data_IF_391507625814
#
_entry.id   IF_391507625814
#
_cell.length_a   1.000
_cell.length_b   1.000
_cell.length_c   1.000
_cell.angle_alpha   90.00
_cell.angle_beta   90.00
_cell.angle_gamma   90.00
#
_symmetry.space_group_name_H-M   'P 1'
#
loop_
_entity.id
_entity.type
_entity.pdbx_description
1 polymer ?
#
# COMPACT_ATOMS: atom_id res chain seq x y z
N UNK A 1 -11.69 -6.24 6.90
CA UNK A 1 -12.48 -6.43 7.74
C UNK A 1 -11.24 -7.42 7.85
N UNK A 2 -10.50 -7.22 9.72
CA UNK A 2 -9.68 -8.01 10.08
C UNK A 2 -10.06 -8.71 11.15
N UNK A 3 -10.28 -10.37 11.91
CA UNK A 3 -10.92 -10.40 13.30
C UNK A 3 -9.24 -10.78 14.02
N UNK A 4 -9.14 -9.81 14.82
CA UNK A 4 -8.09 -10.75 15.74
C UNK A 4 -7.92 -11.35 17.19
N UNK A 5 -7.23 -11.91 17.34
CA UNK A 5 -7.34 -12.95 18.51
C UNK A 5 -8.00 -12.57 20.28
N UNK A 6 -8.09 -11.16 19.70
CA UNK A 6 -8.68 -11.17 20.93
C UNK A 6 -10.13 -10.75 20.79
N UNK A 7 -10.95 -11.15 20.05
CA UNK A 7 -11.93 -10.86 19.32
C UNK A 7 -12.30 -9.39 18.56
N UNK A 8 -11.43 -9.17 18.89
CA UNK A 8 -11.41 -7.50 18.53
C UNK A 8 -11.78 -7.42 16.30
N UNK A 9 -12.69 -7.03 15.67
CA UNK A 9 -12.81 -6.97 14.68
C UNK A 9 -12.65 -5.55 14.20
N UNK A 10 -11.67 -5.07 13.02
CA UNK A 10 -11.14 -3.91 12.56
C UNK A 10 -12.01 -3.50 10.82
N UNK A 11 -12.02 -2.67 10.75
CA UNK A 11 -12.47 -2.62 9.30
C UNK A 11 -11.99 -1.11 8.85
N UNK A 12 -11.11 -1.30 8.00
CA UNK A 12 -10.22 0.07 7.10
C UNK A 12 -11.08 0.10 5.74
N UNK A 13 -11.09 1.87 5.55
CA UNK A 13 -11.68 1.95 4.32
C UNK A 13 -11.17 3.61 3.97
N UNK A 14 -10.71 3.20 3.00
CA UNK A 14 -9.70 4.46 2.24
C UNK A 14 -9.62 4.41 1.17
N UNK A 15 -9.48 6.08 0.24
CA UNK A 15 -9.87 5.91 -1.18
C UNK A 15 -8.36 6.06 -1.65
N UNK A 16 -8.06 5.42 -2.76
CA UNK A 16 -6.80 6.17 -3.38
C UNK A 16 -7.24 6.54 -5.03
N UNK A 17 -6.38 7.63 -5.47
CA UNK A 17 -6.30 7.50 -6.84
C UNK A 17 -5.07 7.32 -7.74
N UNK A 18 -5.25 6.53 -8.34
CA UNK A 18 -4.28 5.83 -9.33
C UNK A 18 -4.03 6.96 -11.06
N UNK A 19 -3.05 6.97 -11.07
CA UNK A 19 -2.81 7.83 -12.53
C UNK A 19 -1.69 6.66 -12.90
N UNK A 20 -2.02 6.53 -14.23
CA UNK A 20 -0.94 5.41 -15.00
C UNK A 20 -0.90 5.99 -16.07
N UNK A 21 0.48 6.15 -16.86
CA UNK A 21 0.60 6.29 -18.03
C UNK A 21 2.01 5.65 -18.30
N UNK A 22 2.40 5.03 -19.82
CA UNK A 22 3.37 4.83 -20.40
C UNK A 22 4.72 4.90 -19.37
N UNK A 23 5.04 4.13 -19.08
CA UNK A 23 6.46 4.42 -18.01
C UNK A 23 6.26 5.24 -16.46
N UNK A 24 4.89 5.78 -16.35
CA UNK A 24 4.66 6.02 -14.94
C UNK A 24 3.63 5.08 -14.37
N UNK A 25 3.24 5.20 -13.11
CA UNK A 25 2.31 4.90 -12.06
C UNK A 25 2.61 5.35 -10.96
N UNK A 26 1.36 6.70 -10.66
CA UNK A 26 1.03 7.33 -9.48
C UNK A 26 -0.01 7.00 -8.70
N UNK A 27 -0.04 6.57 -7.19
CA UNK A 27 -1.41 6.10 -6.32
C UNK A 27 -0.81 7.39 -5.31
N UNK A 28 -2.20 7.46 -4.93
CA UNK A 28 -1.98 8.87 -3.39
C UNK A 28 -3.55 8.37 -3.54
N UNK A 29 -3.13 8.78 -1.94
CA UNK A 29 -4.45 8.97 -0.58
C UNK A 29 -5.14 10.07 -0.93
N UNK A 30 -5.91 9.44 -0.94
CA UNK A 30 -7.44 10.81 -1.32
C UNK A 30 -7.84 11.13 0.14
N UNK A 31 -8.45 11.76 0.80
CA UNK A 31 -8.44 12.28 2.05
C UNK A 31 -9.72 12.61 1.86
N UNK A 32 -11.03 12.26 2.99
CA UNK A 32 -11.63 12.61 3.03
C UNK A 32 -12.25 14.21 2.90
N UNK A 33 -12.79 14.23 2.45
CA UNK A 33 -13.60 15.78 2.21
C UNK A 33 -13.56 16.65 3.64
N UNK A 34 -12.70 18.15 4.32
CA UNK A 34 -13.19 18.36 5.78
C UNK A 34 -11.83 17.36 6.82
N UNK A 35 -11.01 16.26 5.61
CA UNK A 35 -9.83 16.19 6.65
C UNK A 35 -8.55 16.56 6.74
N UNK A 36 -8.53 17.63 7.65
CA UNK A 36 -7.26 18.02 7.89
C UNK A 36 -5.90 16.95 7.96
N UNK A 37 -4.87 17.08 6.73
CA UNK A 37 -3.65 15.93 6.86
C UNK A 37 -3.01 15.98 8.44
N UNK A 38 -3.19 15.19 9.27
CA UNK A 38 -2.50 15.34 10.53
C UNK A 38 -0.70 15.53 10.03
N UNK A 39 -0.58 16.49 10.41
CA UNK A 39 1.13 16.76 10.72
C UNK A 39 1.78 15.47 11.49
N UNK A 40 2.68 14.67 10.55
CA UNK A 40 3.23 14.26 11.35
C UNK A 40 4.45 14.86 12.10
N UNK A 41 4.00 15.09 13.44
CA UNK A 41 4.81 16.08 14.11
C UNK A 41 4.28 16.46 15.54
N UNK A 42 3.33 16.22 16.35
CA UNK A 42 3.14 16.47 17.53
C UNK A 42 3.81 15.40 18.80
N UNK A 43 4.80 15.94 19.61
CA UNK A 43 5.29 15.46 20.45
C UNK A 43 4.14 15.23 21.24
N UNK A 44 4.30 13.61 21.74
CA UNK A 44 3.84 13.56 23.13
C UNK A 44 5.06 13.66 24.67
N UNK A 45 5.25 14.92 25.12
CA UNK A 45 6.29 14.61 26.00
C UNK A 45 5.57 14.05 27.76
N UNK A 46 5.75 12.47 28.43
CA UNK A 46 5.18 12.36 29.53
C UNK A 46 6.31 12.66 30.44
N UNK A 47 6.20 13.50 31.28
CA UNK A 47 7.41 13.32 32.31
C UNK A 47 7.24 12.47 33.42
N UNK A 48 8.06 11.41 33.71
CA UNK A 48 8.31 10.49 34.52
C UNK A 48 7.96 10.66 36.08
N UNK A 49 8.18 9.33 36.70
CA UNK A 49 8.21 9.32 37.98
C UNK A 49 8.71 7.54 38.03
N UNK A 50 10.28 7.62 38.19
CA UNK A 50 10.63 6.29 38.63
C UNK A 50 10.25 5.54 40.19
N UNK A 51 10.45 3.97 39.49
CA UNK A 51 10.84 3.28 40.89
C UNK A 51 11.43 1.49 40.18
N UNK A 52 11.91 0.98 39.63
CA UNK A 52 13.23 0.02 40.24
C UNK A 52 12.41 -1.22 40.06
N UNK A 53 13.31 -2.53 39.40
CA UNK A 53 13.81 -3.52 39.84
C UNK A 53 13.55 -4.71 38.52
N UNK A 54 14.74 -5.57 38.37
CA UNK A 54 14.20 -6.64 37.76
C UNK A 54 15.73 -7.56 37.45
N UNK A 55 15.59 -8.74 37.65
CA UNK A 55 14.69 -10.05 37.82
C UNK A 55 15.44 -11.62 38.71
N UNK A 56 14.80 -12.75 38.45
CA UNK A 56 14.86 -13.29 37.14
C UNK A 56 13.69 -14.07 36.88
N UNK A 57 13.97 -14.62 35.26
CA UNK A 57 13.48 -15.50 34.14
C UNK A 57 12.60 -16.66 34.64
N UNK A 58 11.59 -17.35 33.73
CA UNK A 58 11.44 -18.57 32.80
C UNK A 58 10.44 -18.44 32.34
N UNK A 59 10.97 -18.97 30.86
CA UNK A 59 9.95 -19.49 30.04
C UNK A 59 8.76 -19.26 29.43
N UNK A 60 8.71 -18.83 27.87
CA UNK A 60 7.21 -18.88 26.96
C UNK A 60 7.05 -17.83 26.73
N UNK A 61 6.55 -18.63 25.56
CA UNK A 61 6.17 -17.06 24.27
C UNK A 61 6.35 -15.65 24.27
N UNK A 62 7.27 -15.75 23.00
CA UNK A 62 7.05 -14.34 22.34
C UNK A 62 5.95 -14.10 21.67
N UNK A 63 5.63 -13.05 22.26
CA UNK A 63 4.47 -11.89 21.57
C UNK A 63 4.85 -10.82 20.57
N UNK A 64 4.78 -10.82 19.54
CA UNK A 64 4.97 -9.81 18.96
C UNK A 64 4.64 -7.94 19.64
N UNK A 65 5.19 -7.60 19.96
CA UNK A 65 5.10 -5.84 20.08
C UNK A 65 4.57 -5.67 21.63
N UNK A 66 5.81 -5.38 22.36
CA UNK A 66 5.69 -4.12 23.14
C UNK A 66 7.05 -4.16 23.67
N UNK A 67 7.81 -3.23 22.77
CA UNK A 67 9.24 -2.28 23.46
C UNK A 67 8.54 -0.94 22.53
N UNK A 68 8.18 -0.26 24.12
CA UNK A 68 8.04 1.13 23.71
C UNK A 68 9.35 1.47 24.94
N UNK A 69 10.18 2.35 24.17
CA UNK A 69 11.34 3.53 24.90
C UNK A 69 12.66 3.04 24.58
N UNK A 70 13.41 3.41 23.79
CA UNK A 70 14.57 4.15 24.20
C UNK A 70 14.98 5.05 22.42
N UNK A 71 14.32 5.69 21.83
CA UNK A 71 15.00 6.56 20.63
C UNK A 71 14.42 8.07 20.93
N UNK A 72 15.56 8.95 20.94
CA UNK A 72 15.02 10.27 21.22
C UNK A 72 15.12 10.51 19.62
N UNK A 73 13.78 11.18 19.16
CA UNK A 73 13.46 12.86 17.96
C UNK A 73 13.85 12.06 17.01
N UNK A 74 13.89 11.07 16.86
CA UNK A 74 13.96 10.85 14.69
C UNK A 74 12.86 11.24 14.27
N UNK A 75 12.85 12.26 12.80
CA UNK A 75 11.70 12.51 11.77
C UNK A 75 11.29 10.96 11.09
N UNK A 76 10.55 10.33 11.61
CA UNK A 76 10.34 8.95 10.39
C UNK A 76 9.14 9.43 9.58
N UNK A 77 9.49 9.35 8.47
CA UNK A 77 8.80 9.59 7.24
C UNK A 77 7.69 8.78 6.84
N UNK A 78 6.26 9.44 7.08
CA UNK A 78 5.47 8.13 6.66
C UNK A 78 4.93 7.77 5.45
N UNK A 79 5.52 7.12 5.05
CA UNK A 79 5.07 5.82 3.73
C UNK A 79 4.08 5.50 2.92
N UNK A 80 3.03 5.37 4.22
CA UNK A 80 2.18 4.70 4.23
C UNK A 80 0.60 5.69 3.66
N UNK A 81 1.33 6.74 3.80
CA UNK A 81 0.02 8.24 3.59
C UNK A 81 0.71 8.93 2.66
N UNK A 82 1.99 9.10 1.64
CA UNK A 82 3.04 9.39 0.94
C UNK A 82 1.95 9.27 -0.37
N UNK A 83 1.91 9.93 -1.27
CA UNK A 83 2.27 9.67 -2.98
C UNK A 83 2.88 8.79 -3.02
N UNK A 84 2.90 7.57 -4.37
CA UNK A 84 3.74 6.98 -4.56
C UNK A 84 4.07 6.75 -6.03
N UNK A 85 5.18 6.68 -6.32
CA UNK A 85 5.28 7.20 -7.84
C UNK A 85 6.26 6.32 -8.58
N UNK A 86 6.04 4.86 -9.10
CA UNK A 86 6.77 4.09 -9.67
C UNK A 86 6.95 4.52 -10.95
N UNK A 87 8.35 4.74 -11.76
CA UNK A 87 8.64 4.43 -12.77
C UNK A 87 9.41 3.41 -13.42
N UNK A 88 8.88 3.04 -14.99
CA UNK A 88 9.89 2.16 -15.67
C UNK A 88 10.43 2.99 -17.01
N UNK A 89 11.83 2.51 -16.78
CA UNK A 89 12.45 3.55 -17.85
C UNK A 89 13.44 2.22 -18.33
N UNK A 90 13.03 1.49 -19.61
CA UNK A 90 12.92 0.00 -20.60
C UNK A 90 13.51 -0.80 -19.40
N UNK A 91 12.76 -1.14 -18.23
CA UNK A 91 12.88 -2.19 -17.45
C UNK A 91 13.80 -1.95 -16.14
N UNK A 92 14.14 -0.58 -16.63
CA UNK A 92 14.52 -0.16 -15.08
C UNK A 92 13.70 0.11 -14.31
N UNK A 93 13.25 -0.34 -12.80
CA UNK A 93 11.93 0.07 -12.00
C UNK A 93 12.67 0.62 -11.09
N UNK A 94 12.47 2.15 -10.66
CA UNK A 94 12.23 2.94 -9.67
C UNK A 94 10.90 3.56 -8.89
N UNK A 95 11.22 3.61 -7.54
CA UNK A 95 10.01 4.02 -6.80
C UNK A 95 10.23 5.35 -6.22
N UNK A 96 9.79 6.47 -6.11
CA UNK A 96 9.81 7.69 -4.96
C UNK A 96 8.37 8.19 -4.30
N UNK A 97 8.42 8.01 -3.08
CA UNK A 97 7.48 8.84 -2.37
C UNK A 97 7.41 10.15 -2.57
N UNK A 98 5.59 11.01 -2.23
CA UNK A 98 5.95 12.02 -2.48
C UNK A 98 4.80 12.72 -1.02
N UNK A 99 5.29 13.48 -0.19
CA UNK A 99 4.79 14.46 0.65
C UNK A 99 4.56 15.34 0.07
N UNK A 100 3.71 15.75 -0.07
CA UNK A 100 2.50 16.75 -0.96
C UNK A 100 2.57 18.06 -0.04
N UNK A 101 2.44 18.04 1.25
CA UNK A 101 2.19 18.27 2.05
C UNK A 101 4.16 19.33 2.79
N UNK A 102 4.91 18.18 2.78
CA UNK A 102 6.22 19.15 3.19
C UNK A 102 7.03 19.26 1.78
N UNK A 103 6.14 19.03 0.94
CA UNK A 103 6.97 19.37 -0.54
C UNK A 103 8.39 18.21 -0.87
N UNK A 104 8.16 17.38 -0.44
CA UNK A 104 9.22 16.43 -0.47
C UNK A 104 9.44 15.04 -1.31
N UNK A 105 10.07 15.19 -1.38
CA UNK A 105 10.26 13.42 -2.76
C UNK A 105 11.40 12.92 -2.31
N UNK A 106 11.02 11.86 -1.56
CA UNK A 106 11.99 10.89 -1.42
C UNK A 106 12.41 9.29 -2.19
N UNK A 107 13.41 9.53 -2.56
CA UNK A 107 14.03 8.75 -3.47
C UNK A 107 14.54 7.27 -2.46
N UNK A 108 13.89 6.08 -3.19
CA UNK A 108 13.86 4.57 -2.60
C UNK A 108 14.94 3.57 -3.45
N UNK A 109 15.99 3.21 -2.53
CA UNK A 109 17.00 2.09 -2.99
C UNK A 109 16.27 0.98 -3.78
N UNK A 110 16.34 0.09 -4.49
CA UNK A 110 15.85 -1.51 -4.81
C UNK A 110 15.73 -2.27 -3.73
N UNK A 111 16.99 -1.97 -2.48
CA UNK A 111 17.25 -3.00 -1.70
C UNK A 111 16.30 -2.14 -0.17
N UNK A 112 15.49 -1.28 -0.64
CA UNK A 112 14.44 -0.53 0.67
C UNK A 112 13.08 -0.79 -0.09
N UNK A 113 13.04 -1.55 -1.17
CA UNK A 113 11.95 -1.42 -1.66
C UNK A 113 10.52 -2.29 -0.85
N UNK A 114 10.65 -3.39 -0.70
CA UNK A 114 9.95 -4.29 0.61
C UNK A 114 9.47 -3.33 1.92
N UNK A 115 11.32 -2.91 2.23
CA UNK A 115 10.65 -2.48 3.50
C UNK A 115 9.34 -0.61 3.77
N UNK A 116 9.70 -0.36 2.04
CA UNK A 116 8.48 0.94 2.11
C UNK A 116 7.11 -0.16 1.76
N UNK A 117 6.91 -0.76 1.48
CA UNK A 117 6.02 -1.60 1.07
C UNK A 117 5.62 -1.55 -0.56
N UNK A 118 6.44 -1.80 -1.47
CA UNK A 118 6.67 -1.60 -2.92
C UNK A 118 7.12 -3.14 -3.41
N UNK A 119 6.53 -3.49 -3.65
CA UNK A 119 7.34 -5.29 -4.44
C UNK A 119 8.29 -5.20 -5.64
N UNK A 120 8.52 -4.33 -6.16
CA UNK A 120 9.75 -3.80 -6.92
C UNK A 120 9.13 -4.46 -8.36
N UNK A 121 7.75 -5.04 -8.37
CA UNK A 121 6.60 -5.46 -9.49
C UNK A 121 6.08 -4.12 -10.00
N UNK A 122 6.91 -3.44 -11.64
CA UNK A 122 6.10 -3.02 -12.86
C UNK A 122 4.16 -3.30 -12.87
N UNK A 123 4.43 -4.83 -13.02
CA UNK A 123 3.55 -5.25 -13.09
C UNK A 123 1.98 -4.96 -11.88
N UNK A 124 2.38 -5.07 -11.25
CA UNK A 124 1.42 -5.01 -9.89
C UNK A 124 1.51 -3.78 -9.89
N UNK A 125 2.48 -2.71 -9.84
CA UNK A 125 1.71 -1.27 -9.89
C UNK A 125 1.26 -1.14 -10.90
N UNK A 126 1.21 -1.64 -12.46
CA UNK A 126 0.62 -1.06 -13.25
C UNK A 126 -0.71 -1.52 -13.89
N UNK A 127 -0.77 -2.79 -13.38
CA UNK A 127 -2.21 -3.41 -13.54
C UNK A 127 -2.80 -3.73 -11.98
N UNK A 128 -2.17 -3.64 -11.15
CA UNK A 128 -2.99 -4.28 -10.04
C UNK A 128 -2.91 -5.61 -9.76
N UNK A 129 -3.54 -6.10 -11.02
CA UNK A 129 -3.59 -7.78 -10.83
C UNK A 129 -2.90 -8.08 -12.57
N UNK A 130 -1.69 -8.66 -12.34
CA UNK A 130 -1.01 -8.59 -13.74
C UNK A 130 -1.53 -9.70 -14.63
N UNK A 131 -1.60 -9.24 -15.81
CA UNK A 131 -2.21 -9.75 -16.90
C UNK A 131 -1.64 -11.45 -16.99
N UNK A 132 -0.33 -11.58 -16.81
CA UNK A 132 0.08 -12.98 -16.52
C UNK A 132 -0.52 -13.81 -15.61
N UNK A 133 -1.27 -13.59 -14.52
CA UNK A 133 -1.46 -14.18 -13.36
C UNK A 133 -2.84 -14.34 -14.26
N UNK A 134 -3.78 -13.53 -15.07
CA UNK A 134 -5.07 -14.20 -15.50
C UNK A 134 -5.08 -14.74 -16.68
N UNK A 135 -4.32 -15.39 -17.26
CA UNK A 135 -4.08 -15.88 -18.18
C UNK A 135 -4.12 -17.35 -17.77
N UNK A 136 -2.75 -17.30 -16.43
CA UNK A 136 -3.23 -18.84 -15.77
C UNK A 136 -4.85 -19.37 -15.39
N UNK A 137 -5.42 -18.59 -15.34
CA UNK A 137 -6.73 -18.76 -14.65
C UNK A 137 -7.78 -18.86 -15.46
N UNK A 138 -7.28 -18.35 -17.15
CA UNK A 138 -8.28 -18.27 -18.19
C UNK A 138 -9.76 -19.55 -18.28
N UNK A 139 -9.11 -20.86 -17.82
CA UNK A 139 -9.56 -21.81 -18.48
C UNK A 139 -11.26 -21.73 -17.51
N UNK A 140 -10.79 -21.63 -16.39
CA UNK A 140 -11.62 -21.53 -14.99
C UNK A 140 -12.50 -20.27 -15.24
N UNK A 141 -12.37 -19.06 -15.70
CA UNK A 141 -13.07 -18.00 -16.09
C UNK A 141 -15.00 -17.82 -16.57
N UNK A 142 -14.97 -17.21 -16.03
CA UNK A 142 -16.66 -16.96 -16.25
C UNK A 142 -17.06 -15.57 -16.60
N UNK A 143 -17.55 -15.40 -17.74
CA UNK A 143 -18.16 -13.93 -17.51
C UNK A 143 -18.62 -12.77 -16.90
N UNK A 144 -18.27 -11.78 -17.04
CA UNK A 144 -18.80 -11.00 -15.79
C UNK A 144 -19.99 -10.26 -16.46
N UNK A 145 -20.46 -8.83 -15.16
CA UNK A 145 -21.89 -8.58 -15.53
C UNK A 145 -21.69 -7.41 -16.97
N UNK A 146 -20.72 -6.90 -17.20
CA UNK A 146 -20.84 -6.13 -18.55
C UNK A 146 -19.62 -6.36 -19.44
N UNK A 147 -19.91 -6.32 -20.74
CA UNK A 147 -19.56 -7.24 -21.85
C UNK A 147 -17.86 -6.55 -22.02
N UNK A 148 -17.06 -7.09 -22.40
CA UNK A 148 -15.24 -7.38 -22.10
C UNK A 148 -15.33 -8.03 -20.74
N UNK A 149 -16.03 -7.87 -19.82
CA UNK A 149 -15.71 -8.46 -18.44
C UNK A 149 -16.09 -9.34 -17.72
N UNK A 150 -15.03 -9.96 -16.76
CA UNK A 150 -14.85 -11.68 -16.84
C UNK A 150 -14.21 -11.92 -15.20
N UNK A 151 -14.69 -12.90 -14.49
CA UNK A 151 -14.49 -13.23 -13.19
C UNK A 151 -13.52 -14.05 -13.15
N UNK A 152 -12.80 -14.24 -12.31
CA UNK A 152 -11.42 -14.82 -12.35
C UNK A 152 -11.41 -15.50 -10.97
N UNK A 153 -11.40 -16.96 -11.05
CA UNK A 153 -10.83 -17.20 -9.31
C UNK A 153 -9.64 -18.28 -9.17
N UNK A 154 -9.55 -17.72 -7.43
CA UNK A 154 -8.75 -18.71 -7.50
C UNK A 154 -8.15 -18.76 -5.94
N UNK A 155 -7.59 -20.22 -5.59
CA UNK A 155 -7.75 -20.77 -4.20
C UNK A 155 -6.30 -20.74 -3.42
N UNK A 156 -6.13 -19.28 -2.70
CA UNK A 156 -5.06 -19.43 -2.01
C UNK A 156 -4.30 -20.44 -1.34
N UNK A 157 -3.57 -21.01 -1.19
CA UNK A 157 -2.81 -22.34 -0.64
C UNK A 157 -1.64 -21.61 0.39
N UNK A 158 -1.33 -20.64 0.83
CA UNK A 158 -0.30 -20.44 1.52
C UNK A 158 -0.95 -20.30 3.11
N UNK A 159 0.04 -21.15 3.59
CA UNK A 159 0.22 -21.66 5.30
C UNK A 159 -0.68 -20.48 6.23
N UNK A 160 -0.07 -18.95 6.29
CA UNK A 160 -1.05 -18.22 6.70
C UNK A 160 -1.83 -16.81 5.98
N UNK A 161 -2.73 -17.56 4.79
CA UNK A 161 -3.20 -17.17 3.85
C UNK A 161 -4.59 -17.72 2.82
N UNK A 162 -4.89 -19.14 3.69
CA UNK A 162 -5.59 -19.69 2.46
C UNK A 162 -6.81 -18.70 2.50
N UNK A 163 -7.56 -19.28 1.80
CA UNK A 163 -8.80 -18.59 1.44
C UNK A 163 -8.92 -18.46 -0.32
N UNK A 164 -9.80 -17.41 -1.01
CA UNK A 164 -9.79 -17.65 -2.42
C UNK A 164 -9.76 -15.93 -2.84
N UNK A 165 -9.27 -15.94 -3.89
CA UNK A 165 -9.03 -14.48 -4.00
C UNK A 165 -9.48 -14.36 -5.32
N UNK A 166 -11.26 -13.86 -5.62
CA UNK A 166 -12.07 -13.20 -6.89
C UNK A 166 -11.46 -12.13 -7.56
N UNK A 167 -11.53 -11.80 -8.97
CA UNK A 167 -11.27 -11.21 -9.55
C UNK A 167 -11.88 -10.60 -10.50
N UNK A 168 -12.57 -9.47 -10.87
CA UNK A 168 -13.62 -8.99 -11.96
C UNK A 168 -12.88 -7.90 -12.90
N UNK A 169 -12.35 -8.56 -13.81
CA UNK A 169 -10.49 -7.93 -14.74
C UNK A 169 -12.20 -7.34 -16.10
N UNK A 170 -11.68 -6.09 -16.68
CA UNK A 170 -11.94 -5.41 -17.78
C UNK A 170 -11.15 -5.57 -18.62
N UNK A 171 -11.35 -6.27 -20.34
CA UNK A 171 -10.66 -6.29 -21.53
C UNK A 171 -10.21 -4.76 -21.80
N UNK A 172 -11.28 -3.70 -21.93
CA UNK A 172 -11.18 -2.68 -22.29
C UNK A 172 -10.17 -1.72 -21.47
N UNK A 173 -10.50 -1.86 -20.81
CA UNK A 173 -9.75 -1.36 -19.30
C UNK A 173 -8.17 -1.87 -19.19
N UNK A 174 -7.70 -2.76 -19.32
CA UNK A 174 -6.60 -3.52 -18.74
C UNK A 174 -6.88 -3.69 -17.22
N UNK A 175 -7.66 -3.86 -16.24
CA UNK A 175 -7.45 -3.09 -14.99
C UNK A 175 -8.69 -4.28 -14.40
N UNK A 176 -8.40 -4.54 -13.14
CA UNK A 176 -9.34 -4.98 -12.35
C UNK A 176 -10.61 -3.73 -12.13
N UNK A 177 -11.95 -4.62 -12.21
CA UNK A 177 -12.97 -3.71 -11.55
C UNK A 177 -13.47 -3.74 -9.97
N UNK A 178 -13.06 -5.06 -9.99
CA UNK A 178 -13.07 -5.54 -8.47
C UNK A 178 -11.79 -6.90 -8.14
N UNK A 179 -11.22 -6.60 -6.90
CA UNK A 179 -10.52 -7.52 -6.73
C UNK A 179 -10.97 -7.80 -4.94
N UNK A 180 -11.53 -8.89 -4.79
CA UNK A 180 -11.95 -9.54 -3.32
C UNK A 180 -10.74 -10.74 -3.22
N UNK A 181 -10.66 -10.96 -1.21
CA UNK A 181 -10.45 -11.73 -1.16
C UNK A 181 -10.69 -12.31 0.34
N UNK A 182 -11.31 -13.94 0.73
CA UNK A 182 -11.75 -13.71 1.71
C UNK A 182 -11.15 -15.48 2.31
N UNK A 183 -10.58 -14.93 3.22
CA UNK A 183 -10.00 -16.21 4.32
C UNK A 183 -10.60 -17.41 4.20
N UNK A 184 -10.10 -18.66 4.38
CA UNK A 184 -11.10 -20.12 4.44
C UNK A 184 -11.45 -19.60 5.93
N UNK A 185 -10.98 -19.20 7.16
CA UNK A 185 -11.49 -19.22 8.38
C UNK A 185 -12.76 -18.29 8.35
N UNK A 186 -12.92 -17.13 7.44
CA UNK A 186 -13.33 -16.03 7.45
C UNK A 186 -13.22 -15.15 8.42
N UNK A 187 -11.88 -14.89 8.86
CA UNK A 187 -11.38 -13.83 10.01
C UNK A 187 -11.23 -12.84 9.25
N UNK A 188 -10.36 -12.52 7.56
CA UNK A 188 -10.35 -11.86 7.06
C UNK A 188 -10.77 -11.81 5.59
N UNK A 189 -11.21 -10.41 5.39
CA UNK A 189 -11.50 -10.12 3.88
C UNK A 189 -11.28 -8.66 3.52
N UNK A 190 -10.55 -8.36 2.61
CA UNK A 190 -10.52 -7.34 1.78
C UNK A 190 -11.35 -7.27 0.29
N UNK A 191 -11.95 -6.29 0.02
CA UNK A 191 -12.46 -5.72 -1.56
C UNK A 191 -11.94 -4.36 -1.73
N UNK A 192 -11.14 -4.24 -3.30
CA UNK A 192 -10.80 -3.29 -3.68
C UNK A 192 -11.55 -3.24 -4.83
N UNK A 193 -12.45 -1.49 -5.30
CA UNK A 193 -13.23 -1.56 -6.34
C UNK A 193 -12.61 -0.19 -7.11
N UNK A 194 -12.28 -0.47 -8.13
CA UNK A 194 -12.12 0.58 -9.05
C UNK A 194 -13.16 1.07 -9.69
N UNK A 195 -12.96 1.97 -9.85
CA UNK A 195 -14.37 3.18 -10.63
C UNK A 195 -13.13 3.84 -11.60
N UNK A 196 -13.54 4.38 -12.77
CA UNK A 196 -12.74 5.02 -14.06
C UNK A 196 -13.19 6.88 -13.52
N UNK A 197 -12.17 7.61 -13.79
CA UNK A 197 -12.11 8.84 -14.06
C UNK A 197 -11.79 9.59 -14.44
N UNK A 198 -12.29 10.94 -15.35
CA UNK A 198 -11.63 11.83 -16.57
C UNK A 198 -10.10 11.64 -16.49
N UNK A 199 -9.10 11.39 -16.71
CA UNK A 199 -8.12 11.41 -17.30
C UNK A 199 -7.66 12.91 -17.03
N UNK A 200 -6.94 13.18 -16.25
CA UNK A 200 -5.77 14.62 -15.91
C UNK A 200 -4.88 14.78 -17.67
N UNK A 201 -5.15 16.02 -18.07
CA UNK A 201 -4.43 16.75 -19.01
C UNK A 201 -2.92 16.63 -18.50
N UNK A 202 -1.82 16.62 -19.28
CA UNK A 202 -0.48 16.31 -19.35
C UNK A 202 0.17 17.05 -18.65
N UNK A 203 -0.21 18.42 -18.63
CA UNK A 203 0.53 19.29 -17.63
C UNK A 203 0.15 19.09 -16.55
N UNK A 204 -1.08 18.65 -16.01
CA UNK A 204 -1.64 18.12 -15.16
C UNK A 204 -1.34 17.13 -14.44
N UNK A 205 -0.37 16.03 -15.08
CA UNK A 205 0.30 14.72 -14.30
C UNK A 205 1.10 15.47 -13.21
N UNK A 206 0.90 14.50 -12.16
CA UNK A 206 1.39 14.73 -10.90
C UNK A 206 3.03 14.42 -10.80
N UNK A 207 3.60 13.78 -11.24
CA UNK A 207 4.99 13.62 -11.34
C UNK A 207 5.45 14.81 -12.17
N UNK A 208 4.74 15.65 -13.03
CA UNK A 208 5.07 16.78 -13.66
C UNK A 208 5.13 18.41 -12.85
N UNK A 209 5.01 18.09 -11.25
CA UNK A 209 4.35 19.15 -10.60
C UNK A 209 5.64 19.46 -9.37
N UNK A 210 6.42 18.15 -9.62
CA UNK A 210 7.66 18.07 -8.31
C UNK A 210 8.92 18.92 -8.50
N UNK A 211 8.71 20.01 -9.98
CA UNK A 211 10.23 20.11 -10.11
C UNK A 211 10.56 21.57 -8.91
N UNK A 212 9.80 21.93 -8.04
CA UNK A 212 9.74 22.49 -6.63
C UNK A 212 9.93 21.70 -5.35
N UNK A 213 9.90 20.54 -5.25
CA UNK A 213 10.13 20.20 -4.65
C UNK A 213 11.38 19.06 -3.86
N UNK A 214 11.66 19.24 -2.50
CA UNK A 214 12.85 19.00 -2.40
C UNK A 214 13.32 17.57 -2.37
N UNK A 215 13.76 17.12 -2.87
CA UNK A 215 14.57 16.17 -2.99
C UNK A 215 15.57 15.09 -1.82
N UNK A 216 14.99 14.19 -1.44
CA UNK A 216 16.06 13.63 -0.27
C UNK A 216 16.31 12.13 -0.34
N UNK A 217 16.89 11.37 0.14
CA UNK A 217 17.38 9.58 -0.06
C UNK A 217 16.45 9.42 0.98
N UNK A 218 16.22 8.08 1.06
CA UNK A 218 15.64 6.90 2.07
C UNK A 218 16.64 7.16 3.35
N UNK A 219 17.65 7.02 3.32
CA UNK A 219 18.66 7.26 3.99
C UNK A 219 18.71 8.01 5.22
N UNK A 220 18.36 9.48 4.26
CA UNK A 220 18.12 10.62 5.35
C UNK A 220 16.90 10.50 6.66
N UNK A 221 16.49 9.64 6.99
CA UNK A 221 15.64 9.15 7.27
C UNK A 221 15.59 7.97 8.57
N UNK A 222 16.98 7.34 8.28
CA UNK A 222 17.13 6.26 9.10
C UNK A 222 18.40 6.79 10.38
N UNK A 223 18.74 8.31 10.23
CA UNK A 223 19.52 8.59 11.23
C UNK A 223 18.49 9.54 12.43
#
# INVERSE_FOLDING_TARGET
MTVSADGVTRTVTYRERMVRRDGHVWIERVPPSGAKRAHAGDAHAHEGLDAARTPPSRGGARPAAAAADAHAGHRHFDFDSAARHVTNDGGRIGVEYVDAAQRTVVAVPPAEYETTGFDGSWDNAFYITPPSQLKRLAAQSKPGPAPGTRWYEQTVGAPRAQGTNRVLWSDALQAPLVVEYRSADGHASRKLTLTLTPAPRANALPWRQLQSYTRKAYADYLD
#
